data_IF_094359852701
#
_entry.id   IF_094359852701
#
_cell.length_a   1.000
_cell.length_b   1.000
_cell.length_c   1.000
_cell.angle_alpha   90.00
_cell.angle_beta   90.00
_cell.angle_gamma   90.00
#
_symmetry.space_group_name_H-M   'P 1'
#
loop_
_entity.id
_entity.type
_entity.pdbx_description
1 polymer ?
#
# COMPACT_ATOMS: atom_id res chain seq x y z
N UNK A 1 18.88 -5.29 26.56
CA UNK A 1 19.30 -4.36 24.88
C UNK A 1 19.14 -3.18 25.37
N UNK A 2 18.34 -2.37 26.16
CA UNK A 2 17.68 -1.22 26.30
C UNK A 2 18.59 -0.20 26.74
N UNK A 3 18.97 -0.30 27.76
CA UNK A 3 20.06 0.38 29.03
C UNK A 3 21.20 0.99 27.83
N UNK A 4 21.72 -0.25 27.17
CA UNK A 4 22.89 0.07 25.99
C UNK A 4 22.61 0.87 25.37
N UNK A 5 21.68 1.50 24.99
CA UNK A 5 21.38 2.21 23.59
C UNK A 5 20.67 4.09 24.46
N UNK A 6 20.60 3.91 25.77
CA UNK A 6 20.39 5.19 26.32
C UNK A 6 21.89 5.24 26.91
N UNK A 7 22.36 4.66 27.05
CA UNK A 7 24.34 4.80 27.61
C UNK A 7 25.22 5.16 26.57
N UNK A 8 24.67 4.66 25.50
CA UNK A 8 25.26 5.17 24.16
C UNK A 8 25.14 6.34 24.05
N UNK A 9 23.59 6.81 23.88
CA UNK A 9 23.12 7.64 23.60
C UNK A 9 23.68 8.96 24.69
N UNK A 10 24.02 8.95 25.48
CA UNK A 10 24.44 9.84 26.70
C UNK A 10 26.03 9.94 26.44
N UNK A 11 26.63 8.72 25.84
CA UNK A 11 28.14 9.19 25.85
C UNK A 11 28.03 10.22 24.32
N UNK A 12 27.15 9.87 23.72
CA UNK A 12 27.13 10.64 21.87
C UNK A 12 26.93 11.92 22.40
N UNK A 13 25.78 12.29 23.15
CA UNK A 13 25.84 13.82 23.62
C UNK A 13 26.68 14.30 24.33
N UNK A 14 27.34 13.29 25.36
CA UNK A 14 28.61 14.14 25.80
C UNK A 14 29.68 14.17 25.22
N UNK A 15 29.59 13.31 24.36
CA UNK A 15 31.28 13.70 23.18
C UNK A 15 30.24 14.92 22.45
N UNK A 16 29.40 15.04 21.78
CA UNK A 16 29.01 16.14 21.00
C UNK A 16 28.84 17.13 21.89
N UNK A 17 28.59 17.52 22.50
CA UNK A 17 29.09 18.66 23.88
C UNK A 17 30.72 18.77 23.71
N UNK A 18 31.63 17.97 24.14
CA UNK A 18 32.65 17.98 23.97
C UNK A 18 33.94 18.79 22.99
N UNK A 19 33.51 17.93 21.84
CA UNK A 19 33.65 18.51 20.32
C UNK A 19 33.17 20.05 19.86
N UNK A 20 32.23 19.88 19.82
CA UNK A 20 31.13 20.88 19.29
C UNK A 20 31.35 22.36 19.94
N UNK A 21 31.53 22.66 20.79
CA UNK A 21 32.34 24.02 21.97
C UNK A 21 30.60 24.49 22.38
N UNK A 22 29.25 23.70 22.13
CA UNK A 22 28.22 24.84 21.81
C UNK A 22 26.84 23.72 22.02
N UNK A 23 26.21 23.49 23.09
CA UNK A 23 24.67 22.70 22.92
C UNK A 23 24.53 22.87 21.61
N UNK A 24 24.40 22.39 20.53
CA UNK A 24 23.90 22.56 18.98
C UNK A 24 22.90 21.53 19.19
N UNK A 25 21.29 22.17 19.59
CA UNK A 25 20.30 21.95 19.39
C UNK A 25 20.06 20.81 18.41
N UNK A 26 20.48 21.40 16.86
CA UNK A 26 20.38 20.46 15.96
C UNK A 26 20.80 18.98 15.78
N UNK A 27 22.08 18.83 17.02
CA UNK A 27 23.14 18.08 16.59
C UNK A 27 22.54 17.16 17.98
N UNK A 28 21.87 17.34 19.11
CA UNK A 28 21.27 16.81 20.31
C UNK A 28 19.85 16.20 19.58
N UNK A 29 19.10 16.52 19.20
CA UNK A 29 17.85 16.24 18.02
C UNK A 29 18.34 15.18 17.84
N UNK A 30 19.14 15.28 16.79
CA UNK A 30 19.64 13.99 15.83
C UNK A 30 20.17 12.74 16.87
N UNK A 31 20.94 13.15 17.54
CA UNK A 31 21.12 11.91 18.74
C UNK A 31 19.93 11.17 18.89
N UNK A 32 18.80 11.77 19.32
CA UNK A 32 17.91 10.99 20.14
C UNK A 32 16.80 10.97 18.94
N UNK A 33 16.78 11.47 17.90
CA UNK A 33 16.07 10.67 17.20
C UNK A 33 16.36 9.29 16.23
N UNK A 34 18.08 9.36 16.49
CA UNK A 34 18.65 8.11 16.44
C UNK A 34 18.32 6.62 17.59
N UNK A 35 18.47 7.61 18.56
CA UNK A 35 17.82 6.66 20.37
C UNK A 35 16.10 6.30 19.45
N UNK A 36 15.87 6.65 19.61
CA UNK A 36 14.09 6.84 19.11
C UNK A 36 13.79 5.75 18.14
N UNK A 37 14.66 5.67 17.25
CA UNK A 37 14.30 4.88 15.97
C UNK A 37 15.53 3.17 16.41
N UNK A 38 16.36 3.32 16.83
CA UNK A 38 16.82 1.86 17.59
C UNK A 38 15.78 1.37 18.45
N UNK A 39 14.79 2.16 19.13
CA UNK A 39 13.41 1.44 20.25
C UNK A 39 12.61 1.23 19.35
N UNK A 40 12.29 2.15 18.13
CA UNK A 40 11.39 1.41 16.74
C UNK A 40 11.57 -0.10 15.86
N UNK A 41 12.82 -0.03 15.62
CA UNK A 41 13.62 -1.27 14.81
C UNK A 41 12.67 -2.70 15.34
N UNK A 42 13.07 -2.90 16.95
CA UNK A 42 12.83 -4.54 16.67
C UNK A 42 10.76 -4.46 16.80
N UNK A 43 10.09 -3.62 16.93
CA UNK A 43 8.75 -3.39 16.61
C UNK A 43 8.49 -3.35 14.94
N UNK A 44 8.77 -3.25 14.04
CA UNK A 44 9.36 -3.05 12.71
C UNK A 44 8.49 -1.68 12.73
N UNK A 45 8.30 -0.42 13.67
CA UNK A 45 8.27 0.76 13.57
C UNK A 45 9.66 1.54 13.46
N UNK A 46 8.77 3.23 12.46
CA UNK A 46 9.99 3.85 11.68
C UNK A 46 9.38 5.37 12.46
N UNK A 47 10.69 6.04 12.05
CA UNK A 47 10.65 7.48 13.04
C UNK A 47 10.58 8.21 11.74
N UNK A 48 9.55 9.06 11.45
CA UNK A 48 9.53 10.09 10.10
C UNK A 48 9.65 11.27 10.31
N UNK A 49 10.58 12.12 10.58
CA UNK A 49 10.64 13.58 10.77
C UNK A 49 9.95 13.95 10.24
N UNK A 50 9.41 15.62 10.85
CA UNK A 50 8.50 16.49 10.38
C UNK A 50 7.22 16.24 9.26
N UNK A 51 6.81 15.19 9.89
CA UNK A 51 5.75 14.84 9.44
C UNK A 51 4.34 16.39 9.49
N UNK A 52 3.46 15.89 8.52
CA UNK A 52 1.78 17.19 8.75
C UNK A 52 0.98 16.56 9.38
N UNK A 53 0.69 16.61 10.68
CA UNK A 53 -0.52 16.08 11.27
C UNK A 53 -1.77 17.46 11.28
N UNK A 54 -2.77 16.94 11.13
CA UNK A 54 -4.20 17.87 11.32
C UNK A 54 -4.70 17.46 12.27
N UNK A 55 -5.00 18.87 12.52
CA UNK A 55 -5.50 19.61 14.45
C UNK A 55 -6.60 19.00 14.56
N UNK A 56 -7.52 18.54 15.13
CA UNK A 56 -8.93 18.50 15.68
C UNK A 56 -9.46 20.10 15.08
N UNK A 57 -9.08 20.98 15.42
CA UNK A 57 -9.02 22.75 14.98
C UNK A 57 -9.21 22.93 13.30
N UNK A 58 -8.88 21.75 12.72
CA UNK A 58 -8.30 21.58 10.83
C UNK A 58 -7.52 22.94 10.39
N UNK A 59 -6.32 22.79 11.56
CA UNK A 59 -5.45 23.66 11.21
C UNK A 59 -3.67 22.42 11.04
N UNK A 60 -3.23 22.27 10.34
CA UNK A 60 -1.98 21.63 9.98
C UNK A 60 -0.26 22.05 11.31
N UNK A 61 0.03 20.73 11.98
CA UNK A 61 1.04 21.22 12.58
C UNK A 61 2.11 19.97 12.19
N UNK A 62 3.34 20.25 13.08
CA UNK A 62 4.25 19.19 12.16
C UNK A 62 5.11 19.22 13.38
N UNK A 63 5.26 17.20 14.12
CA UNK A 63 6.07 17.25 15.21
C UNK A 63 7.01 16.94 14.25
N UNK A 64 8.00 17.01 15.42
CA UNK A 64 9.81 17.03 15.12
C UNK A 64 9.85 15.49 14.50
N UNK A 65 9.23 14.03 15.13
CA UNK A 65 8.97 12.95 14.78
C UNK A 65 7.79 12.29 14.80
N UNK A 66 7.69 11.25 13.85
CA UNK A 66 5.90 10.14 14.00
C UNK A 66 6.64 9.34 13.86
N UNK A 67 6.07 7.91 14.71
CA UNK A 67 6.51 6.87 14.97
C UNK A 67 5.70 5.91 13.95
N UNK A 68 5.32 5.54 13.06
CA UNK A 68 4.56 4.60 12.37
C UNK A 68 4.96 3.34 12.31
N UNK A 69 4.25 2.14 12.41
CA UNK A 69 4.78 1.11 11.86
C UNK A 69 4.57 0.54 10.45
N UNK A 70 4.63 -0.45 10.26
CA UNK A 70 4.99 -1.34 8.63
C UNK A 70 3.50 -1.13 8.07
N UNK A 71 2.46 -0.98 8.30
CA UNK A 71 1.48 -0.89 7.75
C UNK A 71 0.94 0.98 8.15
N UNK A 72 1.37 1.78 8.46
CA UNK A 72 1.91 3.63 8.82
C UNK A 72 0.96 3.85 9.65
N UNK A 73 0.42 2.81 10.02
CA UNK A 73 -0.57 3.52 11.48
C UNK A 73 0.31 4.43 12.64
N UNK A 74 -0.17 5.79 12.62
CA UNK A 74 0.55 6.31 13.84
C UNK A 74 0.59 5.85 15.15
N UNK A 75 1.85 5.62 16.00
CA UNK A 75 1.70 5.02 17.32
C UNK A 75 2.09 5.91 18.05
N UNK A 76 2.97 7.00 17.88
CA UNK A 76 3.42 8.05 18.85
C UNK A 76 3.76 9.54 18.03
N UNK A 77 3.71 10.61 18.64
CA UNK A 77 4.77 11.76 18.41
C UNK A 77 5.78 12.09 19.15
N UNK A 78 6.87 12.84 18.90
CA UNK A 78 7.99 13.18 19.30
C UNK A 78 8.37 14.85 18.87
N UNK A 79 8.75 15.70 19.90
CA UNK A 79 8.75 16.72 19.88
C UNK A 79 10.28 17.09 20.84
N UNK A 80 11.38 18.07 20.33
CA UNK A 80 12.57 18.22 20.97
C UNK A 80 12.63 19.96 21.03
N UNK A 81 13.49 20.18 21.99
CA UNK A 81 13.13 21.55 22.78
C UNK A 81 14.31 22.29 23.10
N UNK A 82 14.66 23.73 22.71
CA UNK A 82 15.94 24.02 23.55
C UNK A 82 15.72 23.70 25.16
N UNK A 83 16.97 23.76 25.40
CA UNK A 83 17.08 23.74 26.91
C UNK A 83 17.04 24.78 27.92
N UNK A 84 17.04 25.91 26.85
CA UNK A 84 16.77 27.19 27.29
C UNK A 84 14.84 27.60 27.28
N UNK A 85 14.44 26.98 27.25
CA UNK A 85 12.87 26.66 27.06
C UNK A 85 11.92 26.64 28.62
N UNK A 86 11.14 26.74 29.09
CA UNK A 86 10.53 26.56 30.22
C UNK A 86 9.39 25.18 29.47
N UNK A 87 9.85 23.75 29.28
CA UNK A 87 9.17 22.55 28.67
C UNK A 87 8.00 22.72 28.96
N UNK A 88 7.45 22.82 30.17
CA UNK A 88 6.08 23.25 30.29
C UNK A 88 5.05 23.88 29.54
N UNK A 89 5.41 25.36 29.49
CA UNK A 89 5.33 26.38 28.81
C UNK A 89 4.72 25.77 26.88
N UNK A 90 6.38 25.18 26.62
CA UNK A 90 5.81 25.05 25.23
C UNK A 90 4.63 23.71 25.24
N UNK A 91 5.09 22.92 25.80
CA UNK A 91 3.93 21.39 26.12
C UNK A 91 2.87 22.19 26.15
N UNK A 92 2.63 22.83 26.59
CA UNK A 92 1.05 23.70 26.94
C UNK A 92 0.46 24.54 25.68
N UNK A 93 1.86 25.80 24.98
CA UNK A 93 1.86 26.54 23.60
C UNK A 93 1.23 25.15 22.26
N UNK A 94 2.08 24.06 22.67
CA UNK A 94 1.86 22.94 21.60
C UNK A 94 0.41 22.39 21.68
N UNK A 95 -0.35 22.33 22.59
CA UNK A 95 -1.36 21.77 22.87
C UNK A 95 -2.35 23.03 22.52
N UNK A 96 -2.49 23.90 22.98
CA UNK A 96 -2.99 25.35 22.22
C UNK A 96 -3.05 25.24 20.73
N UNK A 97 -2.25 25.02 19.98
CA UNK A 97 -2.28 24.34 18.44
C UNK A 97 -2.41 23.56 17.83
N UNK A 98 -2.98 22.38 18.80
CA UNK A 98 -3.75 21.40 18.43
C UNK A 98 -2.86 19.95 18.38
N UNK A 99 -1.52 20.09 18.66
CA UNK A 99 -0.59 18.97 19.05
C UNK A 99 -1.18 17.51 19.43
N UNK A 100 -1.14 16.46 19.09
CA UNK A 100 -1.92 15.04 19.34
C UNK A 100 -1.63 15.04 20.76
N UNK A 101 -2.26 14.59 21.64
CA UNK A 101 -2.50 14.16 23.24
C UNK A 101 -2.62 12.94 22.98
N UNK A 102 -2.95 11.99 22.22
CA UNK A 102 -2.61 10.38 22.88
C UNK A 102 -1.31 9.54 23.57
N UNK A 103 -0.13 10.09 22.56
CA UNK A 103 0.79 9.91 22.74
C UNK A 103 1.86 10.39 22.70
N UNK A 104 2.80 11.26 22.79
CA UNK A 104 3.66 12.43 22.69
C UNK A 104 4.31 12.38 23.71
N UNK A 105 6.15 12.57 23.52
CA UNK A 105 7.57 12.48 23.93
C UNK A 105 7.81 14.06 23.80
N UNK A 106 8.09 14.41 25.08
CA UNK A 106 8.77 15.96 24.63
C UNK A 106 9.73 15.36 25.26
N UNK A 107 11.18 16.19 24.95
CA UNK A 107 12.53 16.23 25.71
C UNK A 107 12.91 17.82 25.33
N UNK A 108 14.13 18.10 26.48
CA UNK A 108 14.60 19.82 26.14
C UNK A 108 15.92 19.04 26.65
N UNK A 109 16.91 18.28 26.46
CA UNK A 109 18.27 17.68 26.27
C UNK A 109 18.44 17.28 27.99
N UNK A 110 17.40 17.72 28.84
CA UNK A 110 17.56 17.26 30.68
C UNK A 110 16.43 16.80 30.69
N UNK A 111 15.30 17.12 30.16
CA UNK A 111 14.34 16.54 31.12
C UNK A 111 13.32 15.80 29.69
N UNK A 112 12.85 14.49 29.80
CA UNK A 112 11.88 13.89 28.60
C UNK A 112 10.37 13.40 29.79
N UNK A 113 9.80 13.95 28.70
CA UNK A 113 8.32 14.17 29.66
C UNK A 113 7.39 13.42 28.40
N UNK A 114 6.70 12.06 28.93
CA UNK A 114 6.01 11.09 28.37
C UNK A 114 4.04 11.62 28.60
N UNK A 115 3.36 12.21 27.44
CA UNK A 115 2.09 12.91 27.50
C UNK A 115 1.33 11.61 27.23
N UNK A 116 -0.32 11.13 27.48
CA UNK A 116 -0.75 10.19 26.99
C UNK A 116 -1.94 10.31 27.78
N UNK A 117 -3.16 10.28 26.49
CA UNK A 117 -4.08 11.06 26.51
C UNK A 117 -4.65 12.26 27.53
N UNK A 118 -4.22 13.38 27.58
CA UNK A 118 -3.62 14.27 27.72
C UNK A 118 -3.19 14.77 29.44
N UNK A 119 -2.74 13.63 29.62
CA UNK A 119 -1.97 13.68 31.21
C UNK A 119 -0.59 13.23 30.77
N UNK A 120 0.14 13.82 31.45
CA UNK A 120 1.71 13.33 32.29
C UNK A 120 1.63 12.10 32.97
N UNK A 121 2.18 10.67 32.44
CA UNK A 121 2.72 9.90 32.47
C UNK A 121 4.05 10.19 33.52
N UNK A 122 4.89 10.43 33.32
CA UNK A 122 5.97 10.57 33.25
C UNK A 122 6.97 11.34 32.83
N UNK A 123 7.80 11.88 34.02
CA UNK A 123 8.95 13.22 33.56
C UNK A 123 10.06 12.32 34.59
N UNK A 124 10.81 12.34 33.85
CA UNK A 124 12.41 11.55 33.81
C UNK A 124 13.62 12.60 33.26
N UNK A 125 15.02 12.26 34.08
CA UNK A 125 15.79 13.34 33.80
C UNK A 125 16.61 12.31 32.77
N UNK A 126 16.88 13.27 31.64
CA UNK A 126 18.05 12.29 30.62
C UNK A 126 19.16 11.92 31.32
N UNK A 127 19.84 12.10 32.46
CA UNK A 127 20.72 11.46 33.10
C UNK A 127 20.59 10.55 33.57
N UNK A 128 19.26 10.28 34.31
CA UNK A 128 18.92 8.78 34.58
C UNK A 128 18.36 7.76 33.74
N UNK A 129 19.93 6.70 32.90
CA UNK A 129 19.63 6.02 32.26
C UNK A 129 18.56 4.90 32.43
N UNK A 130 18.14 4.43 33.55
CA UNK A 130 17.72 3.52 34.07
C UNK A 130 15.46 4.15 33.69
N UNK A 131 15.77 5.32 34.16
CA UNK A 131 14.30 5.94 34.33
C UNK A 131 13.84 6.27 32.79
N UNK A 132 14.84 6.61 31.82
CA UNK A 132 14.69 7.30 30.51
C UNK A 132 14.32 6.56 29.81
N UNK A 133 15.07 5.05 29.88
CA UNK A 133 14.88 3.63 29.65
C UNK A 133 13.41 2.94 29.74
N UNK A 134 12.85 3.47 30.79
CA UNK A 134 11.80 2.87 31.00
C UNK A 134 10.58 3.85 30.33
N UNK A 135 10.59 5.32 30.47
CA UNK A 135 10.02 6.22 29.50
C UNK A 135 10.21 5.79 28.33
N UNK A 136 10.90 5.92 27.55
CA UNK A 136 11.30 5.17 25.87
C UNK A 136 10.41 3.93 25.88
N UNK A 137 10.32 2.83 26.58
CA UNK A 137 10.15 1.74 26.18
C UNK A 137 8.30 1.82 26.42
N UNK A 138 7.98 2.94 27.05
CA UNK A 138 6.46 2.85 27.58
C UNK A 138 6.01 4.02 26.56
N UNK A 139 6.30 4.64 26.08
CA UNK A 139 6.54 5.78 24.64
C UNK A 139 6.24 4.71 23.56
N UNK A 140 7.09 3.87 23.54
CA UNK A 140 7.46 2.85 22.20
C UNK A 140 6.19 1.71 22.17
N UNK A 141 6.36 1.14 23.80
CA UNK A 141 4.93 0.08 23.72
C UNK A 141 3.83 0.57 24.04
N UNK A 142 2.94 1.57 23.84
CA UNK A 142 1.79 2.27 24.14
C UNK A 142 0.98 1.69 22.37
N UNK A 143 0.57 1.30 22.13
CA UNK A 143 -0.47 0.77 21.39
C UNK A 143 -2.08 1.11 21.69
N UNK A 144 -2.17 2.76 20.71
CA UNK A 144 -2.91 3.08 20.45
C UNK A 144 -4.84 2.21 20.50
N UNK A 145 -5.53 2.76 20.75
CA UNK A 145 -7.08 1.42 21.53
C UNK A 145 -7.49 1.26 19.54
N UNK A 146 -7.21 2.58 19.07
CA UNK A 146 -7.37 2.48 17.49
C UNK A 146 -6.98 1.71 16.34
N UNK A 147 -5.63 1.18 17.41
CA UNK A 147 -4.27 0.48 16.47
C UNK A 147 -4.58 -1.61 16.61
N UNK A 148 -4.92 -1.21 18.00
CA UNK A 148 -5.43 -2.32 18.61
C UNK A 148 -6.24 -3.20 18.02
N UNK A 149 -7.49 -1.99 18.17
CA UNK A 149 -9.12 -2.70 17.08
C UNK A 149 -8.75 -2.98 15.94
N UNK A 150 -7.89 -2.24 14.83
CA UNK A 150 -7.58 -2.67 13.98
C UNK A 150 -6.63 -3.98 13.53
N UNK A 151 -5.49 -4.15 14.35
CA UNK A 151 -5.30 -5.31 14.79
C UNK A 151 -6.17 -5.94 14.87
N UNK A 152 -7.05 -6.53 15.93
CA UNK A 152 -8.17 -7.24 15.84
C UNK A 152 -8.81 -7.45 15.01
N UNK A 153 -9.47 -7.05 14.32
CA UNK A 153 -10.09 -6.92 13.10
C UNK A 153 -9.38 -7.79 11.58
N UNK A 154 -8.63 -7.17 11.66
CA UNK A 154 -7.71 -8.23 10.97
C UNK A 154 -7.08 -9.16 11.07
N UNK A 155 -7.40 -9.59 12.11
CA UNK A 155 -6.75 -11.11 13.06
C UNK A 155 -7.91 -11.80 12.70
N UNK A 156 -9.43 -11.27 13.14
CA UNK A 156 -10.41 -12.04 12.99
C UNK A 156 -11.02 -12.19 11.68
N UNK A 157 -10.61 -11.30 10.60
CA UNK A 157 -10.74 -11.11 9.16
C UNK A 157 -9.89 -12.04 8.88
N UNK A 158 -8.93 -12.35 8.86
CA UNK A 158 -7.97 -13.70 8.57
C UNK A 158 -8.39 -15.15 8.63
N UNK A 159 -8.62 -15.00 10.02
CA UNK A 159 -9.56 -16.57 10.76
C UNK A 159 -11.03 -16.67 9.82
N UNK A 160 -11.83 -15.58 9.45
CA UNK A 160 -13.00 -15.96 8.90
C UNK A 160 -12.76 -15.83 7.49
N UNK A 161 -12.07 -15.63 6.80
CA UNK A 161 -11.42 -15.71 5.35
C UNK A 161 -12.03 -17.12 4.65
N UNK A 162 -11.22 -18.19 5.52
CA UNK A 162 -11.38 -19.45 4.81
C UNK A 162 -12.86 -19.96 4.98
N UNK A 163 -13.80 -19.76 6.16
CA UNK A 163 -15.40 -20.00 6.57
C UNK A 163 -15.63 -19.21 5.55
N UNK A 164 -15.69 -18.00 4.40
CA UNK A 164 -16.24 -17.01 3.71
C UNK A 164 -15.81 -17.94 2.15
N UNK A 165 -14.62 -18.32 1.75
CA UNK A 165 -14.07 -19.03 0.97
C UNK A 165 -15.06 -20.22 0.52
N UNK A 166 -14.76 -20.87 1.71
CA UNK A 166 -16.03 -22.16 1.38
C UNK A 166 -17.09 -22.04 1.46
N UNK A 167 -18.01 -21.01 1.66
CA UNK A 167 -19.46 -20.51 1.53
C UNK A 167 -19.73 -20.02 -0.39
N UNK A 168 -18.65 -19.40 -0.80
CA UNK A 168 -18.53 -18.72 -1.80
C UNK A 168 -18.53 -19.91 -3.10
N UNK A 169 -17.19 -20.89 -2.48
CA UNK A 169 -17.18 -21.99 -3.87
C UNK A 169 -18.30 -22.78 -3.18
N UNK A 170 -19.31 -22.95 -1.92
CA UNK A 170 -20.42 -23.31 -2.03
C UNK A 170 -21.68 -23.35 -3.15
N UNK A 171 -21.51 -21.98 -3.00
CA UNK A 171 -22.56 -20.61 -3.69
C UNK A 171 -22.28 -21.63 -5.58
N UNK A 172 -20.80 -21.15 -5.81
CA UNK A 172 -20.61 -21.54 -6.81
C UNK A 172 -20.72 -22.86 -7.32
N UNK A 173 -20.24 -24.03 -6.49
CA UNK A 173 -21.09 -25.20 -6.92
C UNK A 173 -22.38 -25.91 -7.09
N UNK A 174 -23.29 -24.73 -6.34
CA UNK A 174 -24.77 -24.35 -5.96
C UNK A 174 -25.18 -23.48 -7.83
N UNK A 175 -24.36 -23.09 -8.36
CA UNK A 175 -24.81 -22.04 -9.05
C UNK A 175 -25.00 -23.58 -10.74
N UNK A 176 -23.00 -23.94 -10.41
CA UNK A 176 -22.83 -24.83 -11.74
C UNK A 176 -23.61 -25.81 -11.52
N UNK A 177 -24.37 -26.57 -11.00
CA UNK A 177 -25.24 -27.79 -10.88
C UNK A 177 -27.08 -26.89 -11.61
N UNK A 178 -27.43 -25.77 -10.86
CA UNK A 178 -28.56 -25.38 -10.66
C UNK A 178 -28.97 -23.82 -12.32
N UNK A 179 -27.93 -23.38 -12.27
CA UNK A 179 -28.06 -22.32 -12.99
C UNK A 179 -27.27 -22.33 -14.65
N UNK A 180 -27.92 -22.49 -15.31
CA UNK A 180 -27.84 -23.05 -16.95
C UNK A 180 -27.16 -21.65 -17.47
N UNK A 181 -27.52 -19.97 -17.21
CA UNK A 181 -27.16 -18.77 -17.31
C UNK A 181 -25.82 -18.70 -17.28
N UNK A 182 -25.93 -19.41 -15.98
CA UNK A 182 -24.36 -18.63 -14.95
C UNK A 182 -23.56 -19.98 -16.06
N UNK A 183 -23.92 -21.27 -16.44
CA UNK A 183 -22.85 -22.01 -16.87
C UNK A 183 -22.60 -21.68 -18.37
N UNK A 184 -23.36 -21.01 -19.20
CA UNK A 184 -22.90 -20.15 -20.58
C UNK A 184 -22.45 -19.62 -20.66
N UNK A 185 -22.84 -18.19 -19.51
CA UNK A 185 -21.78 -17.30 -18.91
C UNK A 185 -20.49 -17.47 -19.16
N UNK A 186 -19.86 -18.52 -18.15
CA UNK A 186 -18.78 -19.28 -17.40
C UNK A 186 -18.07 -19.87 -18.75
N UNK A 187 -18.64 -20.15 -19.41
CA UNK A 187 -18.20 -21.20 -20.71
C UNK A 187 -17.45 -20.39 -21.65
N UNK A 188 -18.64 -19.09 -22.00
CA UNK A 188 -17.67 -17.92 -23.13
C UNK A 188 -16.53 -17.21 -22.49
N UNK A 189 -17.06 -17.15 -20.91
CA UNK A 189 -15.84 -16.41 -20.25
C UNK A 189 -14.12 -17.37 -20.12
N UNK A 190 -14.70 -18.63 -20.24
CA UNK A 190 -13.26 -19.41 -19.76
C UNK A 190 -12.63 -19.67 -21.44
N UNK A 191 -13.58 -20.02 -22.29
CA UNK A 191 -13.28 -19.94 -23.63
C UNK A 191 -11.74 -18.16 -24.53
N UNK A 192 -12.85 -17.08 -23.82
CA UNK A 192 -11.92 -15.81 -23.64
C UNK A 192 -10.68 -16.05 -23.39
N UNK A 193 -10.67 -16.22 -21.45
CA UNK A 193 -9.42 -16.72 -21.23
C UNK A 193 -8.67 -17.30 -21.69
N UNK A 194 -8.77 -18.70 -22.48
CA UNK A 194 -8.20 -19.36 -22.91
C UNK A 194 -6.93 -18.59 -24.11
N UNK A 195 -7.88 -17.90 -25.12
CA UNK A 195 -7.37 -17.70 -26.08
C UNK A 195 -7.07 -15.90 -25.52
N UNK A 196 -7.27 -15.19 -24.73
CA UNK A 196 -6.31 -14.52 -24.61
C UNK A 196 -5.44 -14.32 -23.48
N UNK A 197 -5.20 -15.56 -22.59
CA UNK A 197 -4.59 -15.15 -21.20
C UNK A 197 -3.54 -16.38 -21.40
N UNK A 198 -3.93 -17.78 -21.42
CA UNK A 198 -3.59 -19.34 -21.22
C UNK A 198 -4.51 -20.10 -21.91
N UNK A 199 -4.16 -21.35 -22.85
CA UNK A 199 -4.80 -22.33 -23.24
C UNK A 199 -4.92 -23.30 -22.13
N UNK A 200 -4.51 -23.23 -20.76
CA UNK A 200 -4.15 -24.29 -20.20
C UNK A 200 -5.09 -23.80 -18.63
N UNK A 201 -5.89 -22.99 -19.10
CA UNK A 201 -6.97 -22.31 -17.78
C UNK A 201 -7.80 -23.17 -18.14
N UNK A 202 -8.06 -23.36 -16.62
CA UNK A 202 -9.48 -24.58 -16.24
C UNK A 202 -10.84 -23.87 -15.70
N UNK A 203 -12.18 -24.34 -16.04
CA UNK A 203 -13.48 -23.99 -14.99
C UNK A 203 -12.91 -23.42 -13.43
N UNK A 204 -11.69 -24.13 -13.07
CA UNK A 204 -11.26 -24.41 -11.48
C UNK A 204 -10.95 -22.78 -11.13
N UNK A 205 -10.15 -22.10 -12.27
CA UNK A 205 -9.56 -20.76 -12.30
C UNK A 205 -10.32 -20.08 -12.73
N UNK A 206 -11.47 -20.28 -13.47
CA UNK A 206 -12.67 -19.29 -13.45
C UNK A 206 -13.31 -18.98 -12.41
N UNK A 207 -13.50 -20.43 -11.25
CA UNK A 207 -13.92 -20.05 -9.88
C UNK A 207 -12.93 -19.29 -9.07
N UNK A 208 -11.79 -19.71 -8.90
CA UNK A 208 -10.75 -18.85 -7.78
C UNK A 208 -10.85 -17.45 -8.75
N UNK A 209 -11.07 -17.19 -10.02
CA UNK A 209 -11.49 -15.30 -9.92
C UNK A 209 -12.58 -15.06 -10.22
N UNK A 210 -13.19 -15.49 -9.96
CA UNK A 210 -15.26 -15.04 -10.07
C UNK A 210 -14.33 -14.82 -7.98
N UNK A 211 -14.17 -15.40 -6.95
CA UNK A 211 -13.51 -15.37 -5.63
C UNK A 211 -13.27 -14.22 -5.84
N UNK A 212 -12.14 -14.15 -6.28
CA UNK A 212 -10.71 -13.35 -5.79
C UNK A 212 -11.71 -11.84 -6.09
N UNK A 213 -12.82 -12.01 -7.15
CA UNK A 213 -13.19 -10.74 -7.98
C UNK A 213 -14.12 -10.00 -7.00
N UNK A 214 -14.84 -11.05 -6.06
CA UNK A 214 -15.99 -10.94 -5.34
C UNK A 214 -15.37 -10.06 -3.84
N UNK A 215 -14.39 -10.68 -3.30
CA UNK A 215 -14.13 -9.96 -2.29
C UNK A 215 -13.04 -8.69 -2.31
N UNK A 216 -12.29 -8.78 -3.99
CA UNK A 216 -11.70 -7.65 -4.08
C UNK A 216 -12.48 -5.99 -3.87
N UNK A 217 -13.78 -6.51 -5.07
CA UNK A 217 -14.83 -5.56 -5.32
C UNK A 217 -15.53 -4.59 -3.70
N UNK A 218 -15.84 -6.00 -2.97
CA UNK A 218 -15.92 -5.81 -1.45
C UNK A 218 -15.14 -4.77 -0.89
N UNK A 219 -13.83 -5.05 -0.99
CA UNK A 219 -13.00 -4.34 -0.32
C UNK A 219 -12.66 -2.43 -0.75
N UNK A 220 -12.57 -2.76 -2.13
CA UNK A 220 -12.88 -1.67 -2.54
C UNK A 220 -14.13 -0.69 -2.60
N UNK A 221 -15.23 -1.29 -2.38
CA UNK A 221 -16.34 -0.20 -2.94
C UNK A 221 -16.42 0.05 -1.00
N UNK A 222 -16.40 -1.08 0.03
CA UNK A 222 -16.69 -0.87 1.01
C UNK A 222 -15.37 -0.06 2.06
N UNK A 223 -14.21 -0.09 1.76
CA UNK A 223 -12.95 0.73 2.84
C UNK A 223 -12.40 1.83 1.35
N UNK A 224 -12.93 2.08 0.13
CA UNK A 224 -11.93 2.91 -0.56
C UNK A 224 -12.89 3.71 -1.37
N UNK A 225 -14.14 3.51 -1.23
CA UNK A 225 -15.04 4.57 -2.54
C UNK A 225 -15.29 4.47 -3.24
N UNK A 226 -14.09 3.59 -4.65
CA UNK A 226 -13.58 3.41 -5.26
C UNK A 226 -14.81 2.42 -6.44
N UNK A 227 -15.61 2.59 -6.29
CA UNK A 227 -16.19 1.69 -7.18
C UNK A 227 -16.25 1.55 -8.62
N UNK A 228 -15.36 2.83 -9.30
CA UNK A 228 -15.24 3.06 -10.19
C UNK A 228 -14.73 2.16 -10.94
N UNK A 229 -13.80 1.98 -10.56
CA UNK A 229 -12.57 0.50 -11.32
C UNK A 229 -13.27 -0.57 -11.54
N UNK A 230 -13.88 -1.14 -10.69
CA UNK A 230 -14.77 -2.40 -11.28
C UNK A 230 -16.13 -2.33 -12.08
N UNK A 231 -16.16 -0.84 -12.38
CA UNK A 231 -17.30 -0.26 -13.31
C UNK A 231 -16.78 -0.44 -15.23
N UNK A 232 -15.56 0.24 -14.68
CA UNK A 232 -14.65 0.45 -15.97
C UNK A 232 -13.91 -0.31 -16.68
N UNK A 233 -13.10 -1.05 -15.81
CA UNK A 233 -12.20 -1.98 -16.21
C UNK A 233 -13.03 -3.38 -16.73
N UNK A 234 -12.73 -3.20 -17.81
CA UNK A 234 -13.18 -4.39 -18.85
C UNK A 234 -13.37 -5.81 -18.35
N UNK A 235 -11.70 -6.22 -17.58
CA UNK A 235 -11.71 -7.65 -17.14
C UNK A 235 -12.93 -7.69 -15.87
N UNK A 236 -13.14 -6.48 -15.30
CA UNK A 236 -14.16 -6.67 -13.75
C UNK A 236 -15.85 -6.73 -13.96
N UNK A 237 -15.73 -6.50 -15.54
CA UNK A 237 -17.15 -5.94 -16.23
C UNK A 237 -17.78 -7.43 -16.49
N UNK A 238 -16.81 -8.38 -17.45
CA UNK A 238 -17.07 -9.49 -17.95
C UNK A 238 -17.10 -10.66 -16.76
N UNK A 239 -16.59 -10.47 -15.73
CA UNK A 239 -17.00 -11.44 -14.53
C UNK A 239 -18.12 -10.61 -13.77
N UNK A 240 -18.11 -9.77 -13.74
CA UNK A 240 -19.47 -8.91 -12.83
C UNK A 240 -21.04 -9.82 -13.70
N UNK A 241 -20.64 -9.56 -14.92
CA UNK A 241 -21.79 -10.79 -15.82
C UNK A 241 -22.05 -11.56 -15.12
N UNK A 242 -21.28 -12.63 -14.84
CA UNK A 242 -20.90 -14.08 -14.33
C UNK A 242 -22.05 -13.89 -13.36
N UNK A 243 -21.19 -13.07 -12.48
CA UNK A 243 -21.49 -12.79 -10.87
C UNK A 243 -23.18 -12.12 -10.77
N UNK A 244 -23.35 -11.82 -11.57
CA UNK A 244 -25.16 -10.96 -11.99
C UNK A 244 -25.90 -12.13 -12.28
N UNK A 245 -25.39 -13.54 -12.35
CA UNK A 245 -25.98 -14.33 -12.95
C UNK A 245 -26.61 -15.38 -11.24
N UNK A 246 -25.86 -15.15 -10.20
CA UNK A 246 -26.52 -15.97 -9.04
C UNK A 246 -26.04 -15.56 -7.86
N UNK A 247 -25.14 -14.55 -7.60
CA UNK A 247 -24.74 -13.71 -6.51
C UNK A 247 -25.36 -12.47 -6.59
N UNK A 248 -26.36 -12.43 -6.19
CA UNK A 248 -27.39 -11.27 -6.33
C UNK A 248 -28.02 -10.90 -4.81
N UNK A 249 -28.47 -9.50 -4.41
CA UNK A 249 -29.48 -9.42 -3.39
C UNK A 249 -28.79 -9.85 -2.03
N UNK A 250 -29.47 -10.91 -1.65
CA UNK A 250 -29.96 -11.66 -0.67
C UNK A 250 -28.69 -12.69 -0.47
N UNK A 251 -28.49 -13.16 -1.60
CA UNK A 251 -27.33 -14.42 -1.48
C UNK A 251 -25.42 -13.56 -1.42
N UNK A 252 -25.80 -12.63 -1.80
CA UNK A 252 -25.06 -11.49 -1.66
C UNK A 252 -24.27 -10.92 -0.18
N UNK A 253 -25.65 -10.40 0.21
CA UNK A 253 -25.58 -10.06 1.68
C UNK A 253 -25.17 -10.66 2.85
N UNK A 254 -26.37 -12.35 2.47
CA UNK A 254 -25.58 -13.06 3.72
C UNK A 254 -24.65 -13.79 3.52
N UNK A 255 -24.14 -14.06 2.67
CA UNK A 255 -22.71 -14.85 2.52
C UNK A 255 -21.33 -13.57 2.98
N UNK A 256 -21.73 -12.16 2.71
CA UNK A 256 -20.75 -11.33 2.86
C UNK A 256 -20.98 -10.89 4.13
N UNK A 257 -21.81 -11.18 5.20
CA UNK A 257 -22.33 -10.82 6.40
C UNK A 257 -21.23 -10.85 7.44
N UNK A 258 -20.11 -12.00 7.15
CA UNK A 258 -19.84 -12.22 8.35
C UNK A 258 -18.61 -10.90 8.31
N UNK A 259 -18.15 -10.70 7.66
CA UNK A 259 -17.00 -9.51 7.27
C UNK A 259 -17.43 -8.12 6.99
N UNK A 260 -18.44 -7.67 7.26
CA UNK A 260 -18.71 -6.34 6.86
C UNK A 260 -18.47 -5.12 8.46
N UNK A 261 -18.75 -6.01 9.42
CA UNK A 261 -18.02 -5.38 10.64
C UNK A 261 -16.51 -4.65 10.55
N UNK A 262 -15.65 -5.89 9.79
CA UNK A 262 -14.14 -5.42 9.54
C UNK A 262 -13.54 -4.70 8.77
N UNK A 263 -14.76 -4.61 7.67
CA UNK A 263 -14.87 -3.44 6.81
C UNK A 263 -15.63 -2.24 7.65
N UNK A 264 -16.26 -1.98 8.33
CA UNK A 264 -16.53 -1.01 9.14
C UNK A 264 -15.25 -0.40 10.05
N UNK A 265 -14.69 -0.90 10.43
CA UNK A 265 -13.52 -0.51 11.57
C UNK A 265 -11.89 -0.69 10.59
N UNK A 266 -11.53 -0.83 9.21
CA UNK A 266 -10.44 -0.45 8.11
C UNK A 266 -11.54 0.73 7.74
N UNK A 267 -12.97 1.46 7.24
CA UNK A 267 -13.21 2.23 6.86
C UNK A 267 -12.96 3.84 7.72
N UNK A 268 -13.01 3.28 8.86
CA UNK A 268 -13.30 4.41 10.20
C UNK A 268 -11.89 4.76 10.24
N UNK A 269 -11.27 4.01 10.07
CA UNK A 269 -9.48 4.11 10.23
C UNK A 269 -8.79 4.86 9.13
N UNK A 270 -9.32 4.22 7.48
CA UNK A 270 -9.16 5.35 6.51
C UNK A 270 -9.80 6.35 6.21
N UNK A 271 -10.64 6.94 6.75
CA UNK A 271 -11.72 8.17 6.87
C UNK A 271 -10.52 9.23 7.89
N UNK A 272 -10.00 8.58 8.61
CA UNK A 272 -9.22 9.48 9.56
C UNK A 272 -7.33 9.55 9.23
N UNK A 273 -7.07 9.17 7.79
CA UNK A 273 -6.02 9.05 7.14
C UNK A 273 -6.02 10.53 6.37
N UNK A 274 -5.69 11.66 6.61
CA UNK A 274 -5.62 12.93 6.28
C UNK A 274 -4.81 13.13 4.93
N UNK A 275 -4.14 12.35 4.81
CA UNK A 275 -2.69 12.41 3.25
C UNK A 275 -3.42 11.69 2.18
N UNK A 276 -3.95 11.91 1.01
CA UNK A 276 -4.01 10.47 0.05
C UNK A 276 -2.60 9.94 -0.20
N UNK A 277 -1.73 9.68 0.00
CA UNK A 277 -0.51 9.19 -0.23
C UNK A 277 -0.77 8.43 0.63
N UNK A 278 -0.41 8.61 2.17
CA UNK A 278 -0.52 7.44 3.50
C UNK A 278 -1.72 7.01 3.44
N UNK A 279 -3.38 7.31 2.09
CA UNK A 279 -4.17 6.41 2.28
C UNK A 279 -3.59 5.33 1.46
N UNK A 280 -2.85 5.72 0.46
CA UNK A 280 -2.68 4.70 -0.32
C UNK A 280 -1.71 3.45 -0.30
N UNK A 281 -1.00 4.07 0.51
CA UNK A 281 -0.34 3.01 1.57
C UNK A 281 -0.51 1.99 2.75
N UNK A 282 -1.58 2.84 3.42
CA UNK A 282 -2.51 2.10 3.96
C UNK A 282 -3.44 0.72 3.23
N UNK A 283 -3.72 1.12 1.98
CA UNK A 283 -4.20 0.51 1.12
C UNK A 283 -3.37 -0.79 0.60
N UNK A 284 -2.32 -0.29 0.54
CA UNK A 284 -1.76 -1.20 0.06
C UNK A 284 -1.38 -2.41 0.70
N UNK A 285 -0.79 -1.78 2.14
CA UNK A 285 -0.78 -2.56 3.33
C UNK A 285 -2.02 -3.59 3.65
N UNK A 286 -3.38 -3.35 3.57
CA UNK A 286 -4.42 -3.71 4.02
C UNK A 286 -4.51 -5.24 2.63
N UNK A 287 -4.21 -4.53 2.01
CA UNK A 287 -4.83 -5.83 0.76
C UNK A 287 -3.42 -6.89 1.00
N UNK A 288 -2.17 -6.12 1.14
CA UNK A 288 -1.06 -7.49 0.94
C UNK A 288 -1.65 -8.59 2.63
N UNK A 289 -1.91 -7.90 3.63
CA UNK A 289 -2.12 -8.85 4.72
C UNK A 289 -3.57 -9.57 4.12
N UNK A 290 -4.82 -9.24 3.20
CA UNK A 290 -5.72 -9.48 2.93
C UNK A 290 -5.39 -11.02 1.64
N UNK A 291 -4.09 -10.61 1.05
CA UNK A 291 -4.15 -11.79 0.09
C UNK A 291 -2.75 -12.91 0.77
N UNK A 292 -2.61 -12.78 1.56
CA UNK A 292 -2.02 -13.53 2.36
C UNK A 292 -2.53 -14.29 3.24
N UNK A 293 -3.67 -14.05 4.08
CA UNK A 293 -5.01 -14.50 4.46
C UNK A 293 -5.59 -15.21 3.39
N UNK A 294 -6.28 -15.02 1.79
CA UNK A 294 -6.80 -15.56 0.89
C UNK A 294 -6.20 -17.08 0.41
N UNK A 295 -4.71 -16.81 0.16
CA UNK A 295 -4.49 -18.13 -0.16
C UNK A 295 -2.94 -18.46 0.00
N UNK A 296 -2.35 -18.39 1.19
CA UNK A 296 -0.95 -18.54 1.76
C UNK A 296 -0.41 -19.45 0.92
N UNK A 297 -0.81 -20.76 0.25
CA UNK A 297 0.01 -21.52 -0.64
C UNK A 297 0.20 -21.08 -2.15
N UNK A 298 -0.56 -19.90 -2.61
CA UNK A 298 -0.57 -19.77 -3.72
C UNK A 298 0.21 -18.42 -3.34
N UNK A 299 0.31 -17.31 -2.30
CA UNK A 299 1.25 -16.58 -1.66
C UNK A 299 2.86 -17.05 -1.93
N UNK A 300 2.89 -18.01 -1.28
CA UNK A 300 4.27 -18.54 -1.11
C UNK A 300 4.80 -19.56 -2.89
N UNK A 301 3.81 -19.74 -3.67
CA UNK A 301 4.00 -20.21 -4.76
C UNK A 301 4.42 -19.31 -5.92
N UNK A 302 3.59 -18.54 -6.26
CA UNK A 302 3.44 -17.35 -7.08
C UNK A 302 4.55 -16.14 -6.71
N UNK A 303 4.96 -16.52 -5.32
CA UNK A 303 5.85 -15.76 -4.73
C UNK A 303 5.53 -13.85 -5.43
N UNK A 304 4.70 -13.52 -4.43
CA UNK A 304 4.68 -12.13 -4.30
C UNK A 304 5.69 -11.63 -3.78
N UNK A 305 6.71 -11.38 -4.36
CA UNK A 305 7.79 -10.74 -3.64
C UNK A 305 7.71 -8.95 -4.36
N UNK A 306 7.26 -8.37 -2.76
CA UNK A 306 8.02 -6.69 -3.22
C UNK A 306 8.79 -6.40 -3.93
N UNK A 307 9.18 -6.05 -4.49
CA UNK A 307 10.52 -5.67 -5.18
C UNK A 307 10.76 -4.48 -4.51
N UNK A 308 12.01 -4.33 -3.52
CA UNK A 308 11.77 -3.31 -2.73
C UNK A 308 12.26 -1.89 -3.67
N UNK A 309 11.75 -0.64 -3.64
CA UNK A 309 11.60 0.42 -4.21
C UNK A 309 13.12 1.00 -4.34
N UNK A 310 14.05 0.62 -3.74
CA UNK A 310 15.17 1.09 -4.07
C UNK A 310 16.05 0.06 -4.96
N UNK A 311 15.46 -0.89 -5.08
CA UNK A 311 16.08 -1.63 -6.07
C UNK A 311 15.73 -1.38 -7.82
N UNK A 312 14.18 -1.41 -7.81
CA UNK A 312 13.43 -0.78 -8.84
C UNK A 312 14.36 1.08 -9.41
N UNK A 313 14.13 2.00 -8.26
CA UNK A 313 14.46 3.29 -8.77
C UNK A 313 16.05 2.70 -9.31
N UNK A 314 17.11 2.35 -8.53
CA UNK A 314 18.64 1.95 -9.15
C UNK A 314 18.46 1.18 -10.58
N UNK A 315 17.29 0.39 -11.07
CA UNK A 315 17.35 -0.29 -12.23
C UNK A 315 17.21 0.48 -13.24
N UNK A 316 15.76 1.22 -13.20
CA UNK A 316 15.14 2.39 -13.29
C UNK A 316 16.41 3.25 -14.18
N UNK A 317 17.16 3.99 -12.84
CA UNK A 317 17.84 4.65 -12.98
C UNK A 317 18.72 4.25 -14.01
N UNK A 318 19.55 2.71 -13.83
CA UNK A 318 20.32 2.02 -14.27
C UNK A 318 20.09 1.83 -16.50
N UNK A 319 18.79 1.62 -16.26
CA UNK A 319 18.21 1.40 -17.38
C UNK A 319 18.37 3.24 -18.38
N UNK A 320 17.54 4.31 -18.27
CA UNK A 320 18.35 5.59 -18.34
C UNK A 320 19.62 5.88 -18.87
N UNK A 321 20.57 5.73 -17.85
CA UNK A 321 22.41 5.56 -18.33
C UNK A 321 22.33 5.00 -19.38
N UNK A 322 22.16 3.73 -19.37
CA UNK A 322 22.93 2.57 -20.36
C UNK A 322 21.91 2.99 -22.07
N UNK A 323 21.02 3.45 -22.17
CA UNK A 323 19.87 3.86 -23.14
C UNK A 323 20.54 5.03 -23.37
N UNK A 324 20.60 6.24 -22.52
CA UNK A 324 21.52 7.42 -23.03
C UNK A 324 23.10 7.02 -23.27
N UNK A 325 23.95 6.38 -22.88
CA UNK A 325 25.16 6.12 -23.36
C UNK A 325 24.99 5.26 -24.38
N UNK A 326 24.33 4.08 -24.62
CA UNK A 326 24.56 3.16 -25.83
C UNK A 326 23.63 3.95 -27.01
N UNK A 327 23.09 4.42 -27.04
CA UNK A 327 21.54 4.75 -27.88
C UNK A 327 21.49 6.17 -28.18
N UNK A 328 22.13 7.15 -27.55
CA UNK A 328 22.06 8.65 -27.36
C UNK A 328 20.23 8.88 -26.89
N UNK A 329 20.06 8.47 -26.25
CA UNK A 329 18.32 8.68 -25.71
C UNK A 329 18.07 8.32 -24.35
N UNK A 330 17.13 9.17 -24.00
CA UNK A 330 16.65 9.04 -22.46
C UNK A 330 15.33 8.05 -22.53
N UNK A 331 14.77 7.29 -21.57
CA UNK A 331 13.46 6.70 -21.32
C UNK A 331 12.59 7.75 -21.41
N UNK A 332 12.58 9.11 -21.60
CA UNK A 332 12.03 9.46 -21.29
C UNK A 332 11.50 10.80 -23.23
N UNK A 333 12.55 10.02 -24.06
CA UNK A 333 12.51 10.56 -25.41
C UNK A 333 11.44 9.90 -25.97
N UNK A 334 10.73 10.44 -27.24
CA UNK A 334 9.56 9.89 -27.57
C UNK A 334 10.46 8.83 -28.28
N UNK A 335 9.58 7.58 -29.02
CA UNK A 335 10.54 6.21 -29.57
C UNK A 335 11.38 5.46 -28.65
N UNK A 336 10.97 5.56 -27.40
CA UNK A 336 11.63 4.72 -26.26
C UNK A 336 10.32 3.95 -25.76
N UNK A 337 10.44 2.73 -26.12
CA UNK A 337 9.11 1.75 -25.88
C UNK A 337 9.60 1.00 -24.53
N UNK A 338 8.50 1.12 -22.93
CA UNK A 338 9.07 0.32 -21.95
C UNK A 338 7.81 -0.44 -21.61
N UNK A 339 8.44 -1.86 -21.22
CA UNK A 339 7.52 -3.25 -21.21
C UNK A 339 8.21 -3.46 -19.83
N UNK A 340 6.91 -3.69 -19.00
CA UNK A 340 7.09 -4.72 -17.89
C UNK A 340 6.06 -6.25 -17.91
N UNK A 341 6.89 -6.73 -18.26
CA UNK A 341 6.05 -8.04 -18.58
C UNK A 341 5.57 -8.94 -17.80
N UNK A 342 6.14 -8.87 -16.33
CA UNK A 342 5.49 -8.94 -15.12
C UNK A 342 5.14 -8.24 -13.86
N UNK A 343 3.89 -7.59 -14.03
CA UNK A 343 4.56 -6.00 -13.61
C UNK A 343 3.57 -6.47 -11.58
N UNK A 344 3.63 -7.32 -11.64
CA UNK A 344 2.86 -7.83 -10.53
C UNK A 344 1.92 -6.97 -9.69
N UNK A 345 2.74 -5.93 -8.80
CA UNK A 345 1.52 -4.90 -8.28
C UNK A 345 1.93 -3.44 -8.71
N UNK A 346 2.55 -3.59 -10.02
CA UNK A 346 2.88 -2.37 -10.78
C UNK A 346 3.91 -1.55 -9.88
N UNK A 347 5.17 -2.01 -9.52
CA UNK A 347 6.01 -1.53 -8.58
C UNK A 347 7.16 -0.64 -9.64
N UNK A 348 7.21 -0.90 -10.52
CA UNK A 348 8.30 -0.53 -11.85
C UNK A 348 7.75 0.38 -12.72
N UNK A 349 6.05 0.18 -12.77
CA UNK A 349 5.67 1.37 -13.88
C UNK A 349 5.00 2.34 -12.61
N UNK A 350 5.08 2.55 -11.72
CA UNK A 350 4.55 3.47 -10.88
C UNK A 350 6.17 4.16 -10.09
N UNK A 351 6.97 3.46 -10.27
CA UNK A 351 8.48 4.47 -10.04
C UNK A 351 8.95 5.04 -11.23
N UNK A 352 8.52 4.48 -12.25
CA UNK A 352 8.43 4.65 -13.65
C UNK A 352 7.88 5.89 -13.72
N UNK A 353 7.02 6.66 -13.59
CA UNK A 353 5.90 7.42 -13.20
C UNK A 353 6.51 8.63 -12.80
N UNK A 354 6.67 7.79 -11.32
CA UNK A 354 7.74 8.96 -10.42
C UNK A 354 9.00 9.42 -10.81
N UNK A 355 9.30 8.51 -11.67
CA UNK A 355 11.10 9.06 -12.06
C UNK A 355 10.68 9.74 -13.43
N UNK A 356 10.23 9.96 -14.41
CA UNK A 356 10.08 11.04 -15.94
C UNK A 356 9.42 12.14 -15.75
N UNK A 357 9.67 13.28 -15.85
CA UNK A 357 9.03 14.53 -16.01
C UNK A 357 8.27 14.57 -16.73
N UNK A 358 7.26 15.57 -15.68
CA UNK A 358 5.63 15.45 -16.04
C UNK A 358 5.48 16.50 -17.70
N UNK A 359 6.69 17.10 -18.33
CA UNK A 359 6.06 17.29 -19.46
C UNK A 359 6.51 16.39 -20.76
N UNK A 360 6.79 15.41 -20.23
CA UNK A 360 6.82 14.33 -21.36
C UNK A 360 5.87 12.63 -20.99
N UNK A 361 5.22 13.05 -19.22
CA UNK A 361 4.98 11.80 -18.86
C UNK A 361 3.20 11.61 -19.67
N UNK A 362 2.68 12.19 -20.08
CA UNK A 362 1.22 12.05 -20.60
C UNK A 362 1.60 11.09 -22.06
N UNK A 363 2.57 11.44 -23.11
CA UNK A 363 2.96 11.11 -23.83
C UNK A 363 3.25 9.65 -23.59
N UNK A 364 4.18 9.34 -22.58
CA UNK A 364 4.64 8.08 -22.00
C UNK A 364 3.58 6.99 -21.47
N UNK A 365 2.81 7.70 -21.22
CA UNK A 365 1.70 6.52 -19.98
C UNK A 365 1.04 6.35 -21.26
N UNK A 366 0.48 7.43 -22.38
CA UNK A 366 -1.00 6.87 -23.18
C UNK A 366 -0.44 6.01 -24.10
N UNK A 367 1.06 5.87 -24.47
CA UNK A 367 1.41 5.28 -26.01
C UNK A 367 2.80 4.29 -25.85
N UNK A 368 3.51 4.38 -24.79
CA UNK A 368 4.78 4.37 -24.99
C UNK A 368 5.71 3.39 -23.71
N UNK A 369 4.45 3.29 -22.28
CA UNK A 369 4.48 2.74 -21.10
C UNK A 369 3.41 1.23 -21.32
N UNK A 370 3.96 -0.14 -21.28
CA UNK A 370 3.40 -1.28 -21.09
C UNK A 370 3.59 -1.85 -19.84
N UNK A 371 2.95 -2.70 -19.26
CA UNK A 371 2.63 -4.03 -18.33
C UNK A 371 1.41 -4.82 -18.57
N UNK A 372 2.27 -6.13 -18.48
CA UNK A 372 1.53 -7.19 -18.24
C UNK A 372 1.49 -8.25 -17.40
N UNK A 373 0.48 -8.54 -16.91
CA UNK A 373 0.61 -9.38 -15.83
C UNK A 373 -0.27 -11.01 -15.93
N UNK A 374 -0.13 -11.92 -15.29
CA UNK A 374 -1.07 -13.59 -15.75
C UNK A 374 -2.24 -12.89 -14.37
N UNK A 375 -1.93 -13.02 -13.48
CA UNK A 375 -2.80 -12.85 -12.41
C UNK A 375 -3.55 -12.09 -11.97
N UNK A 376 -5.22 -11.88 -11.82
CA UNK A 376 -6.10 -10.95 -11.78
C UNK A 376 -5.87 -10.65 -10.53
N UNK A 377 -5.56 -10.58 -9.15
CA UNK A 377 -5.42 -9.87 -8.13
C UNK A 377 -4.29 -8.85 -8.23
N UNK A 378 -3.39 -9.70 -8.75
CA UNK A 378 -1.87 -8.34 -8.87
C UNK A 378 -2.49 -7.27 -10.22
N UNK A 379 -3.25 -7.78 -11.21
CA UNK A 379 -3.41 -6.83 -12.18
C UNK A 379 -3.94 -5.75 -11.83
N UNK A 380 -5.11 -6.27 -10.92
CA UNK A 380 -6.04 -4.77 -10.14
C UNK A 380 -5.39 -3.54 -9.99
N UNK A 381 -4.48 -4.11 -8.91
CA UNK A 381 -3.60 -3.60 -7.93
C UNK A 381 -2.61 -2.42 -8.83
N UNK A 382 -2.13 -3.18 -9.90
CA UNK A 382 -1.23 -2.48 -10.83
C UNK A 382 -1.73 -1.50 -11.26
N UNK A 383 -3.05 -1.51 -11.98
CA UNK A 383 -3.64 -0.76 -12.61
C UNK A 383 -4.33 0.14 -11.81
N UNK A 384 -4.75 0.18 -10.50
CA UNK A 384 -5.06 0.72 -9.44
C UNK A 384 -4.12 1.96 -8.68
N UNK A 385 -2.82 1.48 -8.67
CA UNK A 385 -1.50 1.93 -8.42
C UNK A 385 -0.81 2.80 -9.43
N UNK A 386 -1.06 2.27 -10.89
CA UNK A 386 -0.26 3.16 -12.04
C UNK A 386 -1.41 4.41 -12.29
N UNK A 387 -2.75 4.04 -12.20
CA UNK A 387 -3.96 5.39 -12.38
C UNK A 387 -3.40 6.32 -11.31
N UNK A 388 -3.71 5.92 -9.94
CA UNK A 388 -3.56 6.46 -8.52
C UNK A 388 -1.94 7.38 -9.06
N UNK A 389 -0.99 6.65 -9.18
CA UNK A 389 0.10 7.61 -9.24
C UNK A 389 0.24 8.65 -10.32
N UNK A 390 -0.06 8.27 -11.55
CA UNK A 390 -0.29 9.30 -12.66
C UNK A 390 -1.10 10.61 -12.10
N UNK A 391 -2.23 10.39 -11.45
CA UNK A 391 -3.04 11.28 -10.47
C UNK A 391 -2.44 12.14 -10.47
N UNK A 392 -1.78 11.51 -8.90
CA UNK A 392 -0.80 12.89 -7.99
C UNK A 392 -0.20 13.33 -8.84
N UNK A 393 0.69 12.81 -9.62
CA UNK A 393 2.11 13.36 -10.42
C UNK A 393 1.41 14.31 -11.49
N UNK A 394 0.62 14.27 -12.11
CA UNK A 394 0.14 15.08 -13.22
C UNK A 394 -1.21 16.05 -12.58
N UNK A 395 -1.96 15.53 -11.56
CA UNK A 395 -3.37 16.67 -10.89
C UNK A 395 -4.38 16.53 -11.55
N UNK A 396 -4.56 15.12 -12.80
CA UNK A 396 -5.61 14.90 -13.18
C UNK A 396 -5.62 13.44 -13.17
N UNK A 397 -6.81 13.15 -13.61
CA UNK A 397 -7.18 11.41 -13.69
C UNK A 397 -6.76 11.08 -15.07
N UNK A 398 -6.47 9.64 -15.33
CA UNK A 398 -6.44 9.63 -16.85
C UNK A 398 -6.38 7.92 -16.65
N UNK A 399 -7.11 7.24 -17.51
CA UNK A 399 -7.36 5.40 -17.45
C UNK A 399 -5.76 5.18 -17.75
N UNK A 400 -5.08 3.83 -17.07
CA UNK A 400 -4.68 3.38 -18.16
C UNK A 400 -4.73 2.35 -18.93
N UNK A 401 -4.34 2.45 -20.12
CA UNK A 401 -5.41 1.78 -20.91
C UNK A 401 -4.07 0.68 -21.73
N UNK A 402 -2.56 0.48 -20.97
CA UNK A 402 -1.52 0.01 -21.55
C UNK A 402 -1.66 -1.12 -20.94
N UNK A 403 -1.90 -1.63 -19.33
CA UNK A 403 -2.02 -2.42 -18.94
C UNK A 403 -2.56 -4.38 -19.46
N UNK A 404 -2.50 -5.28 -19.53
CA UNK A 404 -2.93 -6.58 -20.33
C UNK A 404 -2.91 -7.44 -19.18
N UNK A 405 -4.01 -7.90 -19.01
CA UNK A 405 -3.78 -9.65 -18.48
C UNK A 405 -3.75 -11.01 -19.76
N UNK A 406 -2.64 -11.07 -19.14
CA UNK A 406 -1.89 -12.31 -20.18
C UNK A 406 -0.93 -12.78 -19.92
N UNK A 407 -0.42 -14.69 -20.33
CA UNK A 407 0.77 -15.37 -19.90
C UNK A 407 1.48 -14.43 -21.05
N UNK A 408 2.65 -13.84 -20.57
CA UNK A 408 3.61 -13.08 -21.62
C UNK A 408 4.46 -14.25 -22.28
N UNK A 409 4.32 -15.28 -21.61
CA UNK A 409 5.28 -16.60 -22.47
C UNK A 409 4.59 -17.31 -23.39
N UNK A 410 3.39 -17.45 -23.12
CA UNK A 410 2.83 -18.21 -24.54
C UNK A 410 2.17 -17.20 -25.42
N UNK A 411 2.23 -15.63 -25.33
CA UNK A 411 2.26 -14.83 -26.41
C UNK A 411 3.32 -14.48 -27.35
N UNK A 412 4.21 -15.04 -26.33
CA UNK A 412 5.55 -15.01 -27.45
C UNK A 412 6.13 -15.77 -28.64
N UNK A 413 4.51 -16.67 -28.95
CA UNK A 413 5.50 -18.02 -29.72
C UNK A 413 4.59 -17.20 -30.88
N UNK A 414 4.04 -16.23 -31.67
CA UNK A 414 3.15 -15.65 -32.31
C UNK A 414 3.56 -15.84 -34.01
N UNK A 415 3.93 -16.99 -34.15
CA UNK A 415 3.71 -17.40 -35.36
C UNK A 415 2.22 -18.79 -35.98
N UNK A 416 1.57 -17.90 -35.34
CA UNK A 416 -0.16 -18.71 -35.85
C UNK A 416 -1.08 -18.24 -35.17
N UNK A 417 -1.27 -17.85 -34.13
CA UNK A 417 -2.43 -17.54 -33.24
C UNK A 417 -3.21 -16.19 -33.84
N UNK A 418 -4.19 -16.94 -34.75
CA UNK A 418 -5.16 -15.92 -35.70
C UNK A 418 -6.28 -15.49 -34.00
N UNK A 419 -6.22 -13.97 -33.81
CA UNK A 419 -6.94 -13.68 -33.13
C UNK A 419 -8.55 -13.80 -33.59
N UNK A 420 -9.72 -14.58 -33.26
CA UNK A 420 -11.19 -14.86 -34.14
C UNK A 420 -11.52 -13.36 -33.72
N UNK A 421 -12.28 -12.93 -34.74
CA UNK A 421 -12.79 -11.44 -34.50
C UNK A 421 -13.98 -11.23 -33.74
N UNK A 422 -14.25 -12.56 -32.75
CA UNK A 422 -15.85 -12.68 -32.24
C UNK A 422 -15.76 -13.09 -30.92
N UNK A 423 -13.78 -13.22 -30.06
CA UNK A 423 -13.85 -12.92 -28.56
C UNK A 423 -14.40 -12.10 -27.94
N UNK A 424 -15.36 -12.08 -26.89
CA UNK A 424 -16.23 -11.14 -26.34
C UNK A 424 -14.73 -10.94 -24.98
N UNK A 425 -14.11 -10.56 -25.30
CA UNK A 425 -13.63 -9.34 -24.63
C UNK A 425 -12.44 -8.70 -25.58
N UNK A 426 -13.00 -8.01 -26.16
CA UNK A 426 -12.51 -7.02 -27.37
C UNK A 426 -11.70 -6.35 -27.18
N UNK A 427 -11.69 -5.46 -25.99
CA UNK A 427 -10.40 -4.45 -25.37
C UNK A 427 -9.65 -5.51 -24.75
N UNK A 428 -9.45 -6.37 -24.16
CA UNK A 428 -8.49 -6.95 -23.29
C UNK A 428 -7.26 -7.62 -25.35
N UNK A 429 -8.04 -8.63 -25.34
CA UNK A 429 -7.61 -9.04 -26.67
C UNK A 429 -7.22 -8.06 -27.65
N UNK A 430 -7.33 -6.62 -27.68
CA UNK A 430 -7.24 -5.67 -28.63
C UNK A 430 -5.89 -4.63 -28.00
N UNK A 431 -5.73 -4.86 -26.86
CA UNK A 431 -4.79 -4.03 -25.77
C UNK A 431 -3.24 -4.93 -26.34
N UNK A 432 -3.43 -6.42 -26.04
CA UNK A 432 -2.67 -7.49 -26.32
C UNK A 432 -2.18 -7.20 -27.83
N UNK A 433 -2.93 -7.18 -28.98
CA UNK A 433 -2.51 -7.18 -30.10
C UNK A 433 -2.51 -5.93 -30.08
N UNK A 434 -2.33 -4.56 -30.16
CA UNK A 434 -1.68 -3.17 -30.03
C UNK A 434 -0.59 -3.08 -29.25
N UNK A 435 -0.29 -4.18 -28.14
CA UNK A 435 1.05 -4.15 -27.56
C UNK A 435 2.20 -4.84 -28.82
N UNK A 436 1.71 -5.97 -29.11
CA UNK A 436 2.32 -6.99 -30.61
C UNK A 436 2.56 -6.12 -31.72
N UNK A 437 2.02 -5.21 -31.75
CA UNK A 437 2.06 -4.75 -33.58
C UNK A 437 3.36 -3.88 -33.61
N UNK A 438 3.38 -3.40 -31.85
CA UNK A 438 4.59 -2.32 -31.97
C UNK A 438 6.15 -2.98 -31.85
N UNK A 439 6.08 -4.34 -31.72
CA UNK A 439 7.30 -5.33 -31.39
C UNK A 439 7.63 -5.88 -33.50
#
# INVERSE_FOLDING_TARGET
MSRLLVAQYQTEVDNLIRYGGSRNEASIRRAFENLLNQYCKPRNYMLVPELDFKTKFNTTVRPDGTVKDAIRLEHGWWESKDEFDVLDLEIEKKFEKGYPDENILFEDSQTAVLIQHGREQLRVSMGDADELDGLIATFVDYERPEVRDFRTAIKAFRDDIPHILDALRDEIKKAERENERFRDRRNAFLEVCRQSINPEIEIFDIHEMLIQHILTEDIFTNIFHESQFHRENNIAREISEILATFFTGATRKNTLKSIEHYYAVIRRKSENIANHHEKQKFLKAVYENFYKAYNPKAADRLGIVYTPNEIVRFMIESADYLTHKHFGKLLSDPGVEILDPCTGTGTYVTELIEYLPTDKLEHKYKHEIHCNEVAILPYYIANLNIEFTYQQKMGKYEEFKNICLVDTLDHCSAAGHQFDLFAMSVQNTSRIQQQNDRT
#
